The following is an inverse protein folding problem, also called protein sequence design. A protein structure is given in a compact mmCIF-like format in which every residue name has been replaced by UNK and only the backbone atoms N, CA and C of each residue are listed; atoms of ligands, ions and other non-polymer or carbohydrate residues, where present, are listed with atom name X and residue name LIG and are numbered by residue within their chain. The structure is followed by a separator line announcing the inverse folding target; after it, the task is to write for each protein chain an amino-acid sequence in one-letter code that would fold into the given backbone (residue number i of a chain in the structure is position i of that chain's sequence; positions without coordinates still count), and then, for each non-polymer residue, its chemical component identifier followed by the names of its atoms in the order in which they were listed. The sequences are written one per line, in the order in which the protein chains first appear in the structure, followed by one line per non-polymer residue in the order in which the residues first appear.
data_IF_443847337210
#
_entry.id   IF_443847337210
#
_cell.length_a   1.000
_cell.length_b   1.000
_cell.length_c   1.000
_cell.angle_alpha   90.00
_cell.angle_beta   90.00
_cell.angle_gamma   90.00
#
_symmetry.space_group_name_H-M   'P 1'
#
loop_
_entity.id
_entity.type
_entity.pdbx_description
1 polymer ?
#
# COMPACT_ATOMS: atom_id res chain seq x y z
N UNK A 1 23.34 -18.63 -20.15
CA UNK A 1 22.02 -18.17 -20.04
C UNK A 1 21.32 -17.97 -18.40
N UNK A 2 22.18 -17.58 -17.35
CA UNK A 2 21.82 -17.91 -16.09
C UNK A 2 21.73 -16.54 -15.60
N UNK A 3 22.57 -15.86 -16.18
CA UNK A 3 22.75 -14.50 -15.41
C UNK A 3 21.81 -13.73 -15.22
N UNK A 4 20.49 -13.38 -16.39
CA UNK A 4 19.75 -12.32 -16.16
C UNK A 4 18.34 -12.90 -15.05
N UNK A 5 18.76 -13.75 -14.39
CA UNK A 5 17.72 -14.10 -14.06
C UNK A 5 18.43 -13.78 -12.12
N UNK A 6 19.36 -13.74 -12.03
CA UNK A 6 20.30 -13.53 -10.96
C UNK A 6 19.54 -12.17 -10.70
N UNK A 7 20.07 -10.92 -12.21
CA UNK A 7 19.71 -9.77 -11.76
C UNK A 7 18.59 -9.24 -11.19
N UNK A 8 17.61 -10.08 -12.45
CA UNK A 8 16.53 -9.56 -12.44
C UNK A 8 15.76 -10.14 -10.83
N UNK A 9 16.31 -11.45 -10.22
CA UNK A 9 15.84 -11.31 -8.88
C UNK A 9 16.51 -10.79 -7.26
N UNK A 10 17.64 -10.42 -7.74
CA UNK A 10 18.05 -8.72 -6.92
C UNK A 10 17.75 -7.82 -6.74
N UNK A 11 17.08 -7.00 -8.52
CA UNK A 11 16.45 -6.22 -8.67
C UNK A 11 14.95 -6.10 -7.98
N UNK A 12 14.13 -7.23 -8.31
CA UNK A 12 12.93 -7.25 -7.36
C UNK A 12 12.85 -7.24 -6.01
N UNK A 13 14.57 -7.76 -5.32
CA UNK A 13 14.61 -7.79 -3.91
C UNK A 13 14.70 -6.71 -3.62
N UNK A 14 15.85 -5.50 -4.34
CA UNK A 14 15.96 -4.26 -3.33
C UNK A 14 14.78 -3.53 -4.21
N UNK A 15 14.55 -3.23 -5.28
CA UNK A 15 12.88 -2.64 -5.28
C UNK A 15 11.78 -2.82 -3.94
N UNK A 16 11.82 -4.57 -4.09
CA UNK A 16 10.69 -4.95 -2.85
C UNK A 16 11.39 -4.20 -1.20
N UNK A 17 12.64 -3.89 -1.18
CA UNK A 17 13.12 -3.75 0.44
C UNK A 17 12.68 -2.10 0.40
N UNK A 18 13.04 -1.50 -0.68
CA UNK A 18 12.99 0.20 -0.39
C UNK A 18 11.49 0.47 -0.78
N UNK A 19 10.84 -0.29 -1.62
CA UNK A 19 9.52 0.09 -1.46
C UNK A 19 8.64 -0.17 -0.50
N UNK A 20 8.86 -0.89 0.39
CA UNK A 20 8.56 -1.72 1.85
C UNK A 20 8.70 -0.70 2.78
N UNK A 21 10.15 0.00 2.99
CA UNK A 21 10.57 1.17 3.69
C UNK A 21 9.91 2.23 3.54
N UNK A 22 9.67 2.54 1.95
CA UNK A 22 8.64 3.90 1.61
C UNK A 22 7.48 3.75 1.88
N UNK A 23 6.45 2.66 1.89
CA UNK A 23 4.90 1.94 2.06
C UNK A 23 5.15 2.02 3.77
N UNK A 24 6.01 1.75 4.22
CA UNK A 24 6.05 2.12 5.97
C UNK A 24 5.93 4.12 6.45
N UNK A 25 7.07 4.43 5.82
CA UNK A 25 6.86 5.53 6.16
C UNK A 25 5.46 6.45 5.23
N UNK A 26 4.92 5.90 4.26
CA UNK A 26 3.80 6.39 4.15
C UNK A 26 2.63 6.38 4.74
N UNK A 27 2.27 5.46 5.22
CA UNK A 27 1.54 4.49 6.10
C UNK A 27 1.40 5.04 7.62
N UNK A 28 2.68 5.48 7.97
CA UNK A 28 2.90 5.96 9.12
C UNK A 28 2.19 7.70 9.29
N UNK A 29 2.57 8.12 7.89
CA UNK A 29 1.42 9.50 7.74
C UNK A 29 0.30 9.65 7.51
N UNK A 30 -0.31 8.85 6.61
CA UNK A 30 -1.34 7.93 6.65
C UNK A 30 -2.64 7.82 7.87
N UNK A 31 -1.75 7.31 8.46
CA UNK A 31 -2.39 6.73 10.03
C UNK A 31 -2.02 8.01 10.91
N UNK A 32 -1.23 8.67 10.95
CA UNK A 32 -1.13 10.44 11.51
C UNK A 32 -2.64 11.14 10.93
N UNK A 33 -2.59 11.16 9.97
CA UNK A 33 -4.32 11.78 9.66
C UNK A 33 -5.17 11.54 9.74
N UNK A 34 -5.50 10.53 9.74
CA UNK A 34 -6.46 9.32 9.46
C UNK A 34 -7.06 8.59 11.23
N UNK A 35 -6.14 9.12 11.85
CA UNK A 35 -6.49 8.49 13.61
C UNK A 35 -6.47 9.48 13.95
N UNK A 36 -5.87 10.73 13.93
CA UNK A 36 -5.87 12.68 14.54
C UNK A 36 -4.96 12.03 15.67
N UNK A 37 -4.17 10.95 16.14
CA UNK A 37 -3.49 10.93 17.44
C UNK A 37 -1.92 10.70 16.76
N UNK A 38 -0.97 11.01 17.55
CA UNK A 38 0.27 10.80 16.87
C UNK A 38 1.22 9.16 17.14
N UNK A 39 0.33 8.16 17.76
CA UNK A 39 0.91 6.96 18.05
C UNK A 39 0.17 5.86 17.31
N UNK A 40 1.18 4.95 16.41
CA UNK A 40 0.69 3.69 15.43
C UNK A 40 0.57 2.81 16.95
N UNK A 41 -1.11 1.99 16.84
CA UNK A 41 -1.16 1.49 17.92
C UNK A 41 -0.27 -0.16 17.80
N UNK A 42 0.18 -0.10 18.94
CA UNK A 42 1.53 -0.90 19.12
C UNK A 42 0.96 -2.69 19.67
N UNK A 43 1.31 -3.40 18.29
CA UNK A 43 0.81 -4.44 18.14
C UNK A 43 0.91 -5.54 19.33
N UNK A 44 0.85 -5.44 20.41
CA UNK A 44 1.07 -5.93 21.23
C UNK A 44 -0.05 -6.06 22.90
N UNK A 45 -0.62 -4.96 22.22
CA UNK A 45 -1.98 -4.84 23.79
C UNK A 45 -2.84 -6.19 23.57
N UNK A 46 -2.62 -6.64 24.74
CA UNK A 46 -3.28 -8.27 24.82
C UNK A 46 -4.69 -8.24 25.72
N UNK A 47 -4.90 -6.50 25.48
CA UNK A 47 -6.44 -6.40 26.73
C UNK A 47 -7.64 -5.60 25.33
N UNK A 48 -7.05 -6.22 24.27
CA UNK A 48 -8.01 -5.52 22.99
C UNK A 48 -9.06 -6.29 22.76
N UNK A 49 -10.00 -5.33 22.54
CA UNK A 49 -11.60 -5.77 22.37
C UNK A 49 -11.48 -6.33 20.87
N UNK A 50 -12.00 -7.38 20.27
CA UNK A 50 -12.47 -7.80 18.83
C UNK A 50 -13.06 -6.93 18.45
N UNK A 51 -13.71 -6.10 18.48
CA UNK A 51 -13.77 -4.25 18.56
C UNK A 51 -13.06 -3.44 17.18
N UNK A 52 -11.78 -3.10 18.10
CA UNK A 52 -10.25 -2.97 17.70
C UNK A 52 -9.68 -3.23 16.65
N UNK A 53 -9.43 -4.78 16.59
CA UNK A 53 -8.77 -5.47 15.68
C UNK A 53 -10.08 -5.27 14.07
N UNK A 54 -11.67 -5.33 14.59
CA UNK A 54 -12.35 -4.97 12.95
C UNK A 54 -12.30 -3.78 12.33
N UNK A 55 -11.77 -3.01 13.42
CA UNK A 55 -11.42 -1.63 13.27
C UNK A 55 -10.34 -1.36 12.44
N UNK A 56 -9.44 -1.86 12.95
CA UNK A 56 -7.81 -1.86 11.90
C UNK A 56 -8.28 -2.80 10.63
N UNK A 57 -8.83 -3.64 10.90
CA UNK A 57 -8.82 -4.37 9.46
C UNK A 57 -9.84 -3.63 8.65
N UNK A 58 -10.92 -2.90 9.04
CA UNK A 58 -11.91 -1.97 8.56
C UNK A 58 -10.71 -0.47 7.72
N UNK A 59 -10.14 -0.13 8.54
CA UNK A 59 -9.35 0.75 7.98
C UNK A 59 -8.82 0.38 6.90
N UNK A 60 -7.39 -0.81 7.33
CA UNK A 60 -6.96 -1.28 6.17
C UNK A 60 -7.37 -1.74 4.72
N UNK A 61 -8.90 -1.94 4.98
CA UNK A 61 -9.65 -2.74 3.93
C UNK A 61 -10.06 -1.01 3.13
N UNK A 62 -9.96 -0.01 4.07
CA UNK A 62 -10.99 1.19 3.21
C UNK A 62 -9.37 1.77 2.43
N UNK A 63 -8.59 1.68 2.90
CA UNK A 63 -7.04 2.45 2.41
C UNK A 63 -6.80 1.21 1.39
N UNK A 64 -6.71 0.04 1.39
CA UNK A 64 -6.69 -0.70 0.07
C UNK A 64 -7.78 -0.39 -1.05
N UNK A 65 -8.89 -0.34 -0.63
CA UNK A 65 -9.97 0.37 -1.62
C UNK A 65 -9.67 1.58 -1.80
N UNK A 66 -8.91 2.75 -1.42
CA UNK A 66 -8.78 3.80 -1.76
C UNK A 66 -7.85 3.85 -2.96
N UNK A 67 -6.85 3.23 -2.62
CA UNK A 67 -5.34 3.23 -3.65
C UNK A 67 -6.17 2.58 -4.97
N UNK A 68 -6.73 1.38 -4.73
CA UNK A 68 -7.27 0.76 -5.80
C UNK A 68 -8.08 1.80 -6.67
N UNK A 69 -8.90 2.08 -6.36
CA UNK A 69 -9.71 3.01 -6.77
C UNK A 69 -8.85 4.62 -7.24
N UNK A 70 -7.82 4.81 -6.73
CA UNK A 70 -6.59 5.86 -7.31
C UNK A 70 -5.79 5.60 -8.32
N UNK A 71 -5.39 4.12 -8.61
CA UNK A 71 -5.00 3.67 -9.21
C UNK A 71 -5.51 3.17 -10.35
N UNK A 72 -6.92 2.45 -10.16
CA UNK A 72 -8.07 2.38 -11.03
C UNK A 72 -8.15 3.50 -12.23
N UNK A 73 -8.31 4.43 -11.42
CA UNK A 73 -8.46 5.91 -11.85
C UNK A 73 -6.98 6.48 -12.93
N UNK A 74 -6.34 6.73 -12.11
CA UNK A 74 -5.28 6.83 -12.93
C UNK A 74 -4.81 6.06 -13.84
N UNK A 75 -4.26 4.91 -13.92
CA UNK A 75 -4.41 4.03 -14.76
C UNK A 75 -5.26 4.58 -16.12
N UNK A 76 -6.55 4.09 -15.93
CA UNK A 76 -7.29 4.54 -16.75
C UNK A 76 -6.98 5.68 -17.80
N UNK A 77 -7.33 6.77 -16.72
CA UNK A 77 -6.74 8.03 -17.54
C UNK A 77 -5.15 7.73 -18.43
N UNK A 78 -4.39 6.92 -17.79
CA UNK A 78 -2.80 6.71 -18.20
C UNK A 78 -3.06 6.03 -19.45
N UNK A 79 -3.54 5.39 -19.41
CA UNK A 79 -3.89 4.16 -20.40
C UNK A 79 -3.91 4.99 -21.89
N UNK A 80 -5.45 5.76 -21.28
CA UNK A 80 -5.98 6.51 -22.70
C UNK A 80 -4.82 7.70 -22.77
N UNK A 81 -3.81 8.06 -22.06
CA UNK A 81 -2.94 9.53 -22.59
C UNK A 81 -2.15 8.34 -23.18
N UNK A 82 -1.83 7.03 -23.82
CA UNK A 82 -0.71 6.24 -23.71
C UNK A 82 -1.52 5.24 -25.37
N UNK A 83 -2.78 5.04 -25.07
CA UNK A 83 -2.99 4.23 -26.41
C UNK A 83 -4.26 4.96 -26.92
N UNK A 84 -4.62 6.14 -26.34
CA UNK A 84 -5.84 7.05 -27.02
C UNK A 84 -7.46 6.35 -26.51
N UNK A 85 -7.27 5.63 -26.45
CA UNK A 85 -8.82 4.62 -26.12
C UNK A 85 -8.70 4.10 -24.69
N UNK A 86 -10.11 4.37 -24.15
CA UNK A 86 -10.36 4.37 -22.66
C UNK A 86 -10.20 2.59 -22.21
N UNK A 87 -9.59 1.87 -21.24
CA UNK A 87 -9.27 0.78 -21.02
C UNK A 87 -11.22 0.34 -20.75
N UNK A 88 -11.91 -0.31 -20.87
CA UNK A 88 -13.11 -0.60 -20.44
C UNK A 88 -12.85 -2.12 -19.80
#
# INVERSE_FOLDING_TARGET
MQTDQALYKTFTMAVTLTSGMLAGAVFQKVWKLAAHEDDAPDATDEERAWAEILMAAALQGALLGLTKAILNRGGAKGVRKLTGTWPA
#
